data_IF_015575139620
#
_entry.id   IF_015575139620
#
_cell.length_a   1.000
_cell.length_b   1.000
_cell.length_c   1.000
_cell.angle_alpha   90.00
_cell.angle_beta   90.00
_cell.angle_gamma   90.00
#
_symmetry.space_group_name_H-M   'P 1'
#
loop_
_entity.id
_entity.type
_entity.pdbx_description
1 polymer ?
#
# COMPACT_ATOMS: atom_id res chain seq x y z
N UNK A 1 -2.17 -32.72 -18.88
CA UNK A 1 -0.77 -32.20 -17.68
C UNK A 1 -0.15 -31.29 -18.73
N UNK A 2 -0.64 -29.84 -18.64
CA UNK A 2 0.17 -28.67 -19.83
C UNK A 2 1.32 -28.69 -18.46
N UNK A 3 2.57 -28.73 -19.71
CA UNK A 3 4.25 -27.87 -18.62
C UNK A 3 4.04 -26.47 -18.05
N UNK A 4 4.15 -26.77 -16.50
CA UNK A 4 4.55 -25.42 -16.10
C UNK A 4 5.52 -25.25 -16.10
N UNK A 5 5.47 -24.27 -17.43
CA UNK A 5 6.40 -23.37 -17.82
C UNK A 5 7.17 -22.75 -16.95
N UNK A 6 8.51 -22.90 -16.69
CA UNK A 6 9.51 -22.22 -15.21
C UNK A 6 8.42 -20.54 -15.49
N UNK A 7 7.73 -20.29 -15.18
CA UNK A 7 7.68 -18.78 -14.65
C UNK A 7 8.21 -18.50 -13.96
N UNK A 8 9.83 -17.69 -14.04
CA UNK A 8 10.12 -16.72 -12.69
C UNK A 8 9.53 -16.00 -12.39
N UNK A 9 9.22 -16.04 -11.41
CA UNK A 9 8.16 -14.95 -10.38
C UNK A 9 8.67 -14.03 -10.09
N UNK A 10 9.91 -13.97 -10.25
CA UNK A 10 10.83 -12.23 -9.49
C UNK A 10 11.12 -11.45 -10.25
N UNK A 11 10.14 -11.59 -11.87
CA UNK A 11 9.57 -9.89 -12.79
C UNK A 11 8.03 -9.92 -12.71
N UNK A 12 7.77 -8.90 -11.88
CA UNK A 12 6.76 -8.87 -12.36
C UNK A 12 5.90 -8.66 -13.92
N UNK A 13 7.01 -8.23 -14.87
CA UNK A 13 6.62 -7.96 -15.99
C UNK A 13 6.00 -9.46 -17.03
N UNK A 14 6.62 -10.26 -15.84
CA UNK A 14 6.19 -11.83 -16.56
C UNK A 14 4.96 -12.09 -16.33
N UNK A 15 4.17 -11.65 -15.40
CA UNK A 15 2.83 -12.32 -15.40
C UNK A 15 1.43 -11.17 -16.06
N UNK A 16 0.47 -11.86 -16.25
CA UNK A 16 -0.38 -11.49 -16.92
C UNK A 16 -0.79 -10.15 -16.34
N UNK A 17 -1.83 -9.27 -16.88
CA UNK A 17 -1.89 -8.17 -16.67
C UNK A 17 -3.00 -8.02 -15.31
N UNK A 18 -3.87 -8.96 -15.60
CA UNK A 18 -4.99 -9.45 -14.97
C UNK A 18 -4.75 -10.04 -13.71
N UNK A 19 -3.73 -10.83 -13.71
CA UNK A 19 -3.53 -11.54 -12.80
C UNK A 19 -2.32 -10.30 -11.36
N UNK A 20 -1.60 -9.57 -12.27
CA UNK A 20 -1.42 -8.17 -11.38
C UNK A 20 -2.01 -7.02 -10.55
N UNK A 21 -2.91 -7.60 -11.66
CA UNK A 21 -4.19 -6.00 -10.98
C UNK A 21 -4.84 -6.80 -9.81
N UNK A 22 -5.23 -8.62 -10.16
CA UNK A 22 -5.58 -9.22 -9.12
C UNK A 22 -5.02 -9.15 -7.57
N UNK A 23 -3.90 -9.31 -8.02
CA UNK A 23 -2.89 -10.06 -6.78
C UNK A 23 -2.29 -8.65 -6.53
N UNK A 24 -2.01 -7.52 -7.07
CA UNK A 24 -0.91 -6.59 -6.12
C UNK A 24 -1.87 -5.32 -6.22
N UNK A 25 -2.75 -5.63 -6.55
CA UNK A 25 -4.39 -3.87 -6.81
C UNK A 25 -4.07 -2.55 -7.53
N UNK A 26 -2.52 -3.46 -8.41
CA UNK A 26 -1.86 -2.12 -9.26
C UNK A 26 -1.42 -2.19 -10.49
N UNK A 27 -1.28 -1.32 -11.77
CA UNK A 27 -1.08 -1.57 -12.75
C UNK A 27 0.41 -1.81 -12.65
N UNK A 28 0.91 -2.81 -13.67
CA UNK A 28 2.28 -2.41 -13.93
C UNK A 28 3.05 -1.20 -14.55
N UNK A 29 2.59 -0.45 -15.13
CA UNK A 29 2.84 0.75 -14.89
C UNK A 29 2.96 1.90 -13.43
N UNK A 30 2.23 1.88 -12.77
CA UNK A 30 1.70 2.36 -11.53
C UNK A 30 3.13 1.38 -10.55
N UNK A 31 3.50 0.19 -10.84
CA UNK A 31 4.34 -0.57 -10.09
C UNK A 31 5.71 0.43 -10.40
N UNK A 32 5.98 0.17 -11.77
CA UNK A 32 7.30 0.71 -11.90
C UNK A 32 7.35 2.37 -11.70
N UNK A 33 6.39 3.28 -12.06
CA UNK A 33 6.27 4.35 -11.32
C UNK A 33 6.55 4.18 -9.71
N UNK A 34 6.29 3.38 -8.93
CA UNK A 34 6.88 3.36 -7.26
C UNK A 34 7.94 3.24 -7.43
N UNK A 35 8.98 2.34 -8.33
CA UNK A 35 10.20 1.69 -8.60
C UNK A 35 10.61 2.98 -8.71
N UNK A 36 10.80 3.92 -10.09
CA UNK A 36 11.28 5.09 -10.19
C UNK A 36 10.96 6.33 -8.99
N UNK A 37 10.37 6.39 -8.24
CA UNK A 37 10.35 6.99 -7.32
C UNK A 37 11.32 6.42 -5.99
N UNK A 38 11.85 5.54 -5.89
CA UNK A 38 11.92 4.95 -4.90
C UNK A 38 13.42 4.29 -5.09
N UNK A 39 14.86 5.09 -5.41
CA UNK A 39 15.75 4.56 -5.53
C UNK A 39 16.74 3.69 -4.80
N UNK A 40 16.35 3.59 -3.37
CA UNK A 40 17.02 3.29 -2.74
C UNK A 40 16.22 1.33 -2.77
N UNK A 41 14.83 0.96 -3.21
CA UNK A 41 14.17 -0.23 -3.57
C UNK A 41 14.92 -0.71 -5.43
N UNK A 42 14.74 0.33 -6.17
CA UNK A 42 15.45 -0.13 -7.54
C UNK A 42 17.05 -0.17 -6.78
N UNK A 43 17.97 -0.03 -6.46
CA UNK A 43 18.99 -0.39 -6.16
C UNK A 43 19.12 -1.66 -5.33
N UNK A 44 18.21 -2.38 -4.66
CA UNK A 44 18.07 -3.27 -3.84
C UNK A 44 18.02 -4.86 -4.60
N UNK A 45 18.97 -5.23 -4.31
CA UNK A 45 18.60 -7.18 -4.57
C UNK A 45 17.59 -7.27 -4.88
N UNK A 46 16.61 -7.83 -5.91
CA UNK A 46 15.38 -8.19 -5.90
C UNK A 46 14.61 -6.74 -5.45
N UNK A 47 14.70 -5.73 -5.74
CA UNK A 47 13.68 -4.94 -5.25
C UNK A 47 12.67 -4.60 -5.80
N UNK A 48 12.53 -5.38 -7.32
CA UNK A 48 11.46 -5.10 -8.15
C UNK A 48 10.10 -5.84 -7.38
N UNK A 49 10.50 -7.35 -7.23
CA UNK A 49 10.33 -8.60 -6.63
C UNK A 49 9.74 -8.02 -4.81
N UNK A 50 10.69 -7.02 -4.19
CA UNK A 50 10.32 -7.20 -3.05
C UNK A 50 9.26 -6.11 -2.69
N UNK A 51 8.90 -5.33 -3.96
CA UNK A 51 7.64 -4.16 -4.17
C UNK A 51 6.32 -4.93 -4.67
N UNK A 52 6.44 -5.97 -4.98
CA UNK A 52 5.28 -7.20 -5.38
C UNK A 52 4.92 -7.90 -4.63
N UNK A 53 5.85 -8.57 -3.67
CA UNK A 53 5.43 -9.37 -2.53
C UNK A 53 4.75 -8.55 -1.58
N UNK A 54 5.58 -7.17 -1.57
CA UNK A 54 4.52 -6.57 -0.33
C UNK A 54 3.47 -6.21 -0.79
N UNK A 55 3.37 -5.54 -2.27
CA UNK A 55 1.91 -5.23 -2.51
C UNK A 55 0.92 -6.31 -2.53
N UNK A 56 1.00 -7.18 -2.80
CA UNK A 56 0.45 -8.59 -2.84
C UNK A 56 -0.06 -8.76 -1.47
N UNK A 57 0.96 -8.65 -0.45
CA UNK A 57 0.39 -9.09 0.77
C UNK A 57 -0.49 -8.45 1.44
N UNK A 58 -0.40 -6.89 1.36
CA UNK A 58 -1.09 -6.04 0.98
C UNK A 58 -2.36 -6.16 0.99
N UNK A 59 -2.99 -6.38 -0.36
CA UNK A 59 -4.08 -7.06 -1.16
C UNK A 59 -4.49 -7.92 -1.08
N UNK A 60 -3.62 -9.05 -0.40
CA UNK A 60 -4.87 -10.09 -0.27
C UNK A 60 -4.53 -10.67 1.02
N UNK A 61 -3.68 -9.97 2.30
CA UNK A 61 -3.57 -10.34 3.91
C UNK A 61 -3.19 -11.85 3.47
N UNK A 62 -2.43 -12.57 2.50
CA UNK A 62 -1.73 -13.58 3.11
C UNK A 62 -0.77 -13.78 3.91
N UNK A 63 -0.28 -15.16 4.40
CA UNK A 63 0.51 -15.74 5.41
C UNK A 63 1.53 -15.96 3.75
N UNK A 64 2.72 -15.40 4.93
CA UNK A 64 4.27 -15.67 4.39
C UNK A 64 4.13 -17.68 3.61
N UNK A 65 3.42 -18.54 4.56
CA UNK A 65 3.63 -19.61 3.65
C UNK A 65 2.79 -19.56 2.33
N UNK A 66 1.70 -19.09 2.76
CA UNK A 66 1.12 -18.66 0.71
C UNK A 66 1.72 -18.32 0.08
N UNK A 67 2.29 -17.67 0.55
CA UNK A 67 3.07 -16.06 -0.55
C UNK A 67 4.36 -17.24 -0.84
N UNK A 68 4.84 -17.36 0.09
CA UNK A 68 6.27 -18.41 -0.54
C UNK A 68 5.93 -19.43 -1.61
N UNK A 69 4.35 -20.18 -1.52
CA UNK A 69 4.44 -21.03 -2.24
C UNK A 69 3.72 -20.70 -3.47
N UNK A 70 3.11 -19.33 -3.93
CA UNK A 70 3.12 -18.68 -4.87
C UNK A 70 3.78 -17.68 -5.27
N UNK A 71 4.53 -17.61 -4.62
CA UNK A 71 5.86 -16.96 -5.52
C UNK A 71 7.72 -18.17 -5.44
N UNK A 72 7.19 -19.77 -5.06
CA UNK A 72 8.45 -20.25 -4.97
C UNK A 72 9.81 -20.47 -4.25
N UNK A 73 9.56 -19.28 -3.09
CA UNK A 73 10.86 -18.50 -3.16
C UNK A 73 10.62 -19.10 -1.01
N UNK A 74 11.88 -19.19 -0.58
CA UNK A 74 11.68 -19.56 1.05
C UNK A 74 10.88 -18.54 1.71
N UNK A 75 9.85 -18.73 2.35
CA UNK A 75 9.32 -17.96 3.55
C UNK A 75 10.11 -16.69 4.19
N UNK A 76 11.19 -17.77 4.73
CA UNK A 76 12.15 -16.40 5.43
C UNK A 76 12.85 -15.41 4.48
N UNK A 77 13.41 -15.68 3.43
CA UNK A 77 13.51 -14.73 1.82
C UNK A 77 12.69 -13.34 2.37
N UNK A 78 11.35 -13.97 1.72
CA UNK A 78 10.26 -13.37 1.27
C UNK A 78 10.01 -12.35 2.51
N UNK A 79 9.55 -13.05 3.80
CA UNK A 79 9.43 -12.26 5.07
C UNK A 79 10.72 -10.85 4.84
N UNK A 80 12.08 -10.69 5.07
CA UNK A 80 13.19 -10.52 5.01
C UNK A 80 13.06 -9.29 3.43
N UNK A 81 12.69 -9.78 2.54
CA UNK A 81 12.41 -8.53 1.06
C UNK A 81 11.50 -8.06 1.43
N UNK A 82 9.93 -8.55 2.45
CA UNK A 82 9.04 -7.81 2.48
C UNK A 82 9.47 -6.30 3.47
N UNK A 83 9.80 -6.91 4.16
CA UNK A 83 10.59 -5.66 5.74
C UNK A 83 11.38 -5.12 4.98
N UNK A 84 12.17 -5.04 4.20
CA UNK A 84 12.94 -4.22 4.23
C UNK A 84 12.43 -3.15 2.74
N UNK A 85 11.67 -3.92 1.76
CA UNK A 85 10.84 -2.64 1.39
C UNK A 85 9.58 -2.12 2.11
N UNK A 86 9.17 -2.79 2.78
CA UNK A 86 8.22 -1.91 3.64
C UNK A 86 8.96 -0.41 4.54
N UNK A 87 9.64 -0.87 4.78
CA UNK A 87 10.68 0.26 5.62
C UNK A 87 11.08 1.41 4.65
N UNK A 88 11.91 1.09 3.43
CA UNK A 88 12.31 1.66 2.26
C UNK A 88 10.78 2.87 1.91
N UNK A 89 9.75 2.43 1.86
CA UNK A 89 8.68 2.98 1.50
C UNK A 89 8.01 3.51 2.29
N UNK A 90 8.27 3.15 3.39
CA UNK A 90 7.55 4.04 4.70
C UNK A 90 8.30 5.44 5.23
N UNK A 91 10.11 4.88 4.65
CA UNK A 91 10.57 6.26 5.06
C UNK A 91 11.09 7.35 3.29
N UNK A 92 10.85 6.45 2.45
CA UNK A 92 11.28 7.58 1.19
C UNK A 92 9.98 7.67 0.54
N UNK A 93 9.29 6.77 0.21
CA UNK A 93 7.86 6.88 -0.63
C UNK A 93 6.49 7.41 0.39
N UNK A 94 6.23 7.15 1.30
CA UNK A 94 4.58 6.87 1.52
C UNK A 94 4.72 8.88 2.53
N UNK A 95 6.09 9.44 3.15
CA UNK A 95 6.17 10.60 3.16
C UNK A 95 5.76 12.11 1.83
N UNK A 96 6.29 11.32 0.81
CA UNK A 96 6.40 12.43 -0.11
C UNK A 96 5.42 11.97 -1.51
N UNK A 97 4.75 10.69 -1.16
CA UNK A 97 3.56 10.66 -1.87
C UNK A 97 2.22 10.41 -1.55
N UNK A 98 2.28 10.43 -0.09
CA UNK A 98 1.62 9.55 0.69
C UNK A 98 0.62 10.38 1.82
N UNK A 99 1.81 11.10 2.29
CA UNK A 99 1.95 12.02 3.65
C UNK A 99 0.76 13.20 3.82
N UNK A 100 0.41 13.60 4.59
CA UNK A 100 -0.62 14.36 5.11
C UNK A 100 0.06 16.26 4.98
N UNK A 101 1.41 15.91 4.34
CA UNK A 101 1.91 17.02 3.78
C UNK A 101 1.32 17.98 3.11
N UNK A 102 0.73 17.05 2.08
CA UNK A 102 -0.10 17.74 1.01
C UNK A 102 -1.90 17.56 0.94
N UNK A 103 -1.82 17.58 2.10
CA UNK A 103 -3.45 17.01 2.49
C UNK A 103 -3.78 18.30 3.95
N UNK A 104 -4.25 19.24 3.63
CA UNK A 104 -4.54 19.69 5.05
C UNK A 104 -5.74 19.52 5.27
N UNK A 105 -5.62 19.44 6.90
CA UNK A 105 -7.05 19.20 7.65
C UNK A 105 -8.17 19.76 7.14
N UNK A 106 -8.30 21.18 7.07
CA UNK A 106 -9.29 21.78 6.08
C UNK A 106 -10.09 21.06 5.26
N UNK A 107 -8.84 20.39 4.24
CA UNK A 107 -9.50 19.67 2.93
C UNK A 107 -10.08 18.43 3.53
N UNK A 108 -9.53 17.65 4.23
CA UNK A 108 -10.22 16.51 5.03
C UNK A 108 -11.51 17.34 5.68
N UNK A 109 -11.47 17.72 6.67
CA UNK A 109 -12.80 18.25 7.55
C UNK A 109 -13.72 18.45 6.60
N UNK A 110 -13.56 18.99 5.98
CA UNK A 110 -14.49 19.55 4.58
C UNK A 110 -15.57 18.80 3.30
N UNK A 111 -14.28 17.50 3.95
CA UNK A 111 -14.91 16.43 3.11
C UNK A 111 -15.55 15.24 4.12
N UNK A 112 -16.02 15.52 5.50
CA UNK A 112 -16.74 14.79 5.90
C UNK A 112 -17.91 14.19 5.75
N UNK A 113 -18.34 13.52 5.74
CA UNK A 113 -19.26 12.58 5.12
C UNK A 113 -20.62 13.49 6.21
N UNK A 114 -22.40 13.80 6.06
CA UNK A 114 -22.90 14.16 6.47
C UNK A 114 -23.56 13.24 7.84
N UNK A 115 -23.17 11.97 7.53
CA UNK A 115 -23.39 11.08 8.68
C UNK A 115 -22.14 11.33 10.06
N UNK A 116 -20.80 11.19 9.24
CA UNK A 116 -20.05 11.24 10.12
C UNK A 116 -19.57 12.41 10.81
N UNK A 117 -19.80 13.79 10.13
CA UNK A 117 -19.91 14.77 10.88
C UNK A 117 -20.86 14.90 11.94
N UNK A 118 -22.53 13.79 11.62
CA UNK A 118 -23.43 14.12 12.71
C UNK A 118 -22.93 13.49 13.69
N UNK A 119 -22.34 11.89 14.33
CA UNK A 119 -21.84 11.27 14.84
C UNK A 119 -20.91 11.75 15.84
N UNK A 120 -19.85 12.39 15.17
CA UNK A 120 -18.01 12.65 15.99
C UNK A 120 -18.06 13.85 14.88
N UNK A 121 -18.98 14.64 14.62
CA UNK A 121 -18.38 16.71 14.01
C UNK A 121 -18.40 16.73 15.37
N UNK A 122 -18.65 18.13 15.47
CA UNK A 122 -18.71 19.44 16.24
C UNK A 122 -19.19 20.58 15.82
N UNK A 123 -20.52 19.93 15.63
CA UNK A 123 -21.83 20.93 14.93
C UNK A 123 -21.48 22.65 15.32
N UNK A 124 -20.57 22.89 16.34
CA UNK A 124 -20.50 24.47 16.92
C UNK A 124 -19.14 24.89 17.21
N UNK A 125 -18.26 23.77 16.55
CA UNK A 125 -16.86 24.25 16.23
C UNK A 125 -16.62 25.08 15.06
N UNK A 126 -15.85 26.24 15.33
CA UNK A 126 -15.20 27.12 14.30
C UNK A 126 -14.42 25.56 13.19
N UNK A 127 -14.09 25.93 11.80
CA UNK A 127 -13.83 25.20 10.99
C UNK A 127 -12.46 25.01 11.11
N UNK A 128 -11.63 25.32 12.20
CA UNK A 128 -10.13 25.00 12.73
C UNK A 128 -10.09 23.77 13.68
N UNK A 129 -11.19 23.56 14.07
CA UNK A 129 -10.98 22.84 15.62
C UNK A 129 -12.46 21.79 15.01
N UNK A 130 -12.62 21.62 13.43
CA UNK A 130 -13.21 20.53 13.23
C UNK A 130 -12.90 19.13 12.82
N UNK A 131 -13.04 18.30 13.08
CA UNK A 131 -12.39 17.14 13.37
C UNK A 131 -12.20 16.31 11.80
N UNK A 132 -11.14 15.87 11.86
CA UNK A 132 -10.84 15.00 10.29
C UNK A 132 -11.59 13.95 10.66
N UNK A 133 -12.30 13.42 10.19
CA UNK A 133 -12.68 12.06 9.97
C UNK A 133 -12.72 11.20 8.41
N UNK A 134 -12.02 9.98 8.98
CA UNK A 134 -11.79 8.94 7.56
C UNK A 134 -12.20 7.92 8.16
N UNK A 135 -13.15 7.08 7.39
CA UNK A 135 -13.76 5.92 7.41
C UNK A 135 -12.22 4.69 6.92
N UNK A 136 -11.88 4.00 7.14
CA UNK A 136 -11.16 2.73 6.87
C UNK A 136 -11.91 1.56 7.19
N UNK A 137 -12.02 0.43 6.53
CA UNK A 137 -12.78 -0.68 6.55
C UNK A 137 -13.77 -0.81 7.77
N UNK A 138 -14.84 0.80 7.11
CA UNK A 138 -16.07 0.46 8.05
C UNK A 138 -15.82 0.91 9.64
N UNK A 139 -14.36 1.22 9.79
CA UNK A 139 -13.64 1.93 11.20
C UNK A 139 -13.82 3.22 10.88
N UNK A 140 -13.79 4.22 12.43
CA UNK A 140 -14.08 5.64 11.86
C UNK A 140 -12.92 5.80 12.69
N UNK A 141 -12.09 6.63 12.09
CA UNK A 141 -10.21 6.98 13.05
C UNK A 141 -10.84 9.00 13.02
N UNK A 142 -10.85 9.07 14.20
CA UNK A 142 -11.17 10.68 14.28
C UNK A 142 -9.91 11.42 15.09
N UNK A 143 -9.69 12.27 14.42
CA UNK A 143 -8.50 13.03 14.92
C UNK A 143 -9.00 14.26 15.69
N UNK A 144 -8.56 14.19 16.64
CA UNK A 144 -9.02 15.32 17.85
C UNK A 144 -7.97 16.42 18.52
N UNK A 145 -7.88 17.36 18.34
CA UNK A 145 -6.24 18.05 18.92
C UNK A 145 -6.82 18.31 20.67
N UNK A 146 -6.14 18.53 21.33
CA UNK A 146 -6.19 18.71 23.03
C UNK A 146 -5.32 19.82 22.56
#
# INVERSE_FOLDING_TARGET
>A
MEGLQNISYENIQNYPDHQVQYFAGVTKAQHQQILDRTPRLINMCRGSFALTALLCKLRTGDSGDRLSRLFQVPRRTLETLISVARDILLTDYVPQYLGFSHIRREQVAARNTYIADHIFGKPDAPAELKPAITIADATYICRIRS
#
